data_IF_639811032485
#
_entry.id   IF_639811032485
#
_cell.length_a   1.000
_cell.length_b   1.000
_cell.length_c   1.000
_cell.angle_alpha   90.00
_cell.angle_beta   90.00
_cell.angle_gamma   90.00
#
_symmetry.space_group_name_H-M   'P 1'
#
loop_
_entity.id
_entity.type
_entity.pdbx_description
1 polymer ?
#
# COMPACT_ATOMS: atom_id res chain seq x y z
N UNK A 1 -0.72 8.33 16.60
CA UNK A 1 -1.61 6.84 15.15
C UNK A 1 -1.19 5.64 15.30
N UNK A 2 -2.04 4.62 15.10
CA UNK A 2 -1.17 2.96 15.04
C UNK A 2 -1.88 2.37 13.64
N UNK A 3 -1.29 2.77 12.71
CA UNK A 3 -0.89 2.36 11.50
C UNK A 3 0.00 2.07 10.65
N UNK A 4 0.12 1.23 9.59
CA UNK A 4 1.31 0.88 8.57
C UNK A 4 1.05 2.10 7.41
N UNK A 5 1.91 2.85 6.77
CA UNK A 5 2.06 3.15 5.78
C UNK A 5 1.67 5.03 6.70
N UNK A 6 1.58 5.54 5.55
CA UNK A 6 1.51 7.21 6.13
C UNK A 6 -0.17 7.41 5.45
N UNK A 7 -0.74 8.21 6.17
CA UNK A 7 -1.94 8.65 6.27
C UNK A 7 -2.97 10.08 6.88
N UNK A 8 -3.51 10.91 6.14
CA UNK A 8 -4.22 11.90 6.57
C UNK A 8 -5.93 12.23 6.46
N UNK A 9 -6.12 12.66 7.69
CA UNK A 9 -7.55 13.30 7.14
C UNK A 9 -7.60 14.30 7.09
N UNK A 10 -8.49 15.18 6.27
CA UNK A 10 -8.99 16.48 6.26
C UNK A 10 -10.38 16.72 6.06
N UNK A 11 -10.40 17.19 7.12
CA UNK A 11 -12.02 17.67 7.36
C UNK A 11 -12.55 18.88 7.66
N UNK A 12 -13.17 19.36 6.58
CA UNK A 12 -13.43 20.78 6.45
C UNK A 12 -15.05 21.16 6.95
N UNK A 13 -15.22 22.37 7.85
CA UNK A 13 -16.48 22.43 8.65
C UNK A 13 -16.55 23.96 8.44
N UNK A 14 -17.55 24.59 8.29
CA UNK A 14 -18.43 25.84 7.89
C UNK A 14 -19.58 26.02 8.48
N UNK A 15 -19.26 27.41 9.17
CA UNK A 15 -20.96 27.71 10.17
C UNK A 15 -21.02 26.42 10.82
N UNK A 16 -20.21 25.42 11.09
CA UNK A 16 -20.84 24.50 12.07
C UNK A 16 -21.55 23.56 11.49
N UNK A 17 -21.43 23.46 9.92
CA UNK A 17 -21.73 22.37 8.91
C UNK A 17 -20.76 21.87 8.34
N UNK A 18 -20.77 20.58 8.18
CA UNK A 18 -19.45 19.14 7.73
C UNK A 18 -19.71 19.86 6.26
N UNK A 19 -18.42 20.48 5.49
CA UNK A 19 -18.83 20.69 4.25
C UNK A 19 -18.08 19.62 3.53
N UNK A 20 -16.87 18.69 3.40
CA UNK A 20 -15.70 18.25 3.04
C UNK A 20 -14.81 17.39 3.87
N UNK A 21 -14.91 16.37 3.85
CA UNK A 21 -13.70 15.27 4.31
C UNK A 21 -12.99 14.35 3.09
N UNK A 22 -11.80 14.64 3.50
CA UNK A 22 -10.91 13.62 2.41
C UNK A 22 -9.72 12.91 3.58
N UNK A 23 -9.57 11.74 2.67
CA UNK A 23 -8.66 10.48 3.52
C UNK A 23 -7.33 10.79 2.35
N UNK A 24 -6.32 10.89 2.75
CA UNK A 24 -4.87 11.09 2.13
C UNK A 24 -4.10 9.97 2.39
N UNK A 25 -4.21 9.11 1.76
CA UNK A 25 -3.29 7.89 1.51
C UNK A 25 -1.75 8.28 1.06
N UNK A 26 -0.56 8.45 1.51
CA UNK A 26 0.53 8.55 1.08
C UNK A 26 1.27 7.19 1.03
N UNK A 27 1.47 6.78 -0.32
CA UNK A 27 2.64 5.22 -0.24
C UNK A 27 3.51 5.90 -1.26
N UNK A 28 4.62 6.13 -1.51
CA UNK A 28 5.41 6.68 -2.27
C UNK A 28 5.95 5.58 -3.22
N UNK A 29 5.99 6.25 -4.58
CA UNK A 29 5.63 4.92 -5.87
C UNK A 29 6.55 4.56 -5.79
N UNK A 30 6.39 2.63 -5.08
CA UNK A 30 7.75 1.51 -5.43
C UNK A 30 7.95 1.39 -6.73
N UNK A 31 6.86 1.31 -7.58
CA UNK A 31 6.15 0.58 -9.03
C UNK A 31 6.71 -0.82 -9.18
N UNK A 32 5.81 -1.78 -8.48
CA UNK A 32 6.12 -3.08 -7.89
C UNK A 32 5.65 -3.75 -8.99
N UNK A 33 4.75 -3.39 -9.47
CA UNK A 33 3.99 -4.12 -11.05
C UNK A 33 4.56 -3.66 -11.99
N UNK A 34 4.85 -2.45 -12.27
CA UNK A 34 5.68 -2.29 -13.29
C UNK A 34 7.34 -2.67 -13.24
N UNK A 35 8.10 -3.26 -11.83
CA UNK A 35 9.36 -3.58 -11.45
C UNK A 35 9.00 -5.13 -12.12
N UNK A 36 7.67 -5.69 -11.64
CA UNK A 36 7.59 -7.37 -11.79
C UNK A 36 7.70 -7.68 -13.47
N UNK A 37 7.57 -7.04 -14.29
CA UNK A 37 7.45 -7.24 -15.82
C UNK A 37 8.50 -7.49 -16.36
N UNK A 38 8.49 -8.84 -16.85
CA UNK A 38 9.67 -9.62 -17.51
C UNK A 38 10.53 -10.43 -16.20
N UNK A 39 10.26 -10.28 -15.17
CA UNK A 39 10.98 -10.86 -14.36
C UNK A 39 10.71 -12.64 -14.68
N UNK A 40 11.67 -13.52 -13.66
CA UNK A 40 11.40 -14.73 -13.90
C UNK A 40 10.61 -15.06 -12.46
N UNK A 41 9.50 -16.31 -12.61
CA UNK A 41 8.39 -16.42 -11.78
C UNK A 41 9.40 -17.33 -10.27
N UNK A 42 10.14 -17.44 -10.49
CA UNK A 42 10.84 -17.58 -9.07
C UNK A 42 11.39 -16.19 -8.03
N UNK A 43 11.36 -14.76 -8.81
CA UNK A 43 11.64 -14.08 -8.10
C UNK A 43 11.09 -13.33 -7.45
N UNK A 44 9.37 -13.27 -7.78
CA UNK A 44 8.02 -12.71 -7.14
C UNK A 44 8.02 -12.84 -5.76
N UNK A 45 7.98 -14.31 -5.13
CA UNK A 45 7.99 -14.53 -3.62
C UNK A 45 9.12 -13.51 -2.59
N UNK A 46 10.35 -13.65 -3.21
CA UNK A 46 10.76 -12.53 -2.46
C UNK A 46 10.61 -10.89 -2.84
N UNK A 47 9.87 -10.48 -4.37
CA UNK A 47 10.75 -9.34 -4.11
C UNK A 47 8.98 -8.34 -3.47
N UNK A 48 8.05 -9.31 -3.99
CA UNK A 48 6.22 -8.78 -3.17
C UNK A 48 6.55 -8.84 -1.43
N UNK A 49 6.93 -9.77 -0.78
CA UNK A 49 7.13 -10.15 0.60
C UNK A 49 8.41 -8.51 1.10
N UNK A 50 8.37 -7.51 0.10
CA UNK A 50 8.73 -6.39 0.85
C UNK A 50 7.73 -4.77 0.03
N UNK A 51 6.81 -5.31 -0.21
CA UNK A 51 5.22 -4.42 -0.25
C UNK A 51 5.31 -4.26 1.33
N UNK A 52 5.06 -4.60 2.57
CA UNK A 52 4.54 -4.49 3.59
C UNK A 52 5.21 -5.52 4.61
N UNK A 53 6.45 -4.76 5.73
CA UNK A 53 7.00 -5.34 6.71
C UNK A 53 6.03 -6.18 7.57
N UNK A 54 4.58 -5.89 7.54
CA UNK A 54 3.70 -6.52 8.90
C UNK A 54 3.01 -7.98 7.94
N UNK A 55 2.86 -7.88 6.75
CA UNK A 55 2.59 -9.03 6.03
C UNK A 55 3.11 -9.70 4.94
N UNK A 56 4.56 -10.34 5.46
CA UNK A 56 5.15 -10.50 4.21
C UNK A 56 4.76 -11.96 3.57
N UNK A 57 4.29 -12.85 4.62
CA UNK A 57 4.30 -14.35 3.88
C UNK A 57 2.88 -14.04 3.57
N UNK A 58 2.07 -13.35 3.45
CA UNK A 58 0.73 -13.33 2.44
C UNK A 58 1.25 -13.00 1.16
N UNK A 59 2.08 -12.22 1.43
CA UNK A 59 2.40 -11.82 -0.25
C UNK A 59 3.41 -12.59 -0.77
N UNK A 60 4.33 -13.53 -0.29
CA UNK A 60 4.80 -14.66 -0.61
C UNK A 60 3.98 -16.03 -1.22
N UNK A 61 3.26 -15.98 -0.04
CA UNK A 61 2.15 -17.10 -0.38
C UNK A 61 1.20 -16.74 -1.49
N UNK A 62 1.09 -15.58 -1.63
CA UNK A 62 -0.06 -15.57 -3.05
C UNK A 62 1.01 -15.32 -3.89
N UNK A 63 1.82 -14.52 -4.24
CA UNK A 63 3.04 -14.95 -5.31
C UNK A 63 3.62 -16.09 -5.59
N UNK A 64 3.55 -17.08 -4.79
CA UNK A 64 3.69 -18.30 -4.96
C UNK A 64 2.36 -19.07 -5.44
N UNK A 65 1.31 -18.87 -5.17
CA UNK A 65 -0.06 -19.51 -5.62
C UNK A 65 -0.83 -18.78 -6.78
N UNK A 66 0.23 -18.13 -7.48
CA UNK A 66 0.07 -16.66 -8.95
C UNK A 66 -0.05 -17.69 -10.23
#
# INVERSE_FOLDING_TARGET
>A
ARVEGEGAMRVEVRDGELVDVQLDIYEPPRFFEGFLRGRNYTEPPDITARICGICPVAYQMSACAA
#
